data_IF_202772500151
#
_entry.id   IF_202772500151
#
_cell.length_a   1.000
_cell.length_b   1.000
_cell.length_c   1.000
_cell.angle_alpha   90.00
_cell.angle_beta   90.00
_cell.angle_gamma   90.00
#
_symmetry.space_group_name_H-M   'P 1'
#
loop_
_entity.id
_entity.type
_entity.pdbx_description
1 polymer ?
#
# COMPACT_ATOMS: atom_id res chain seq x y z
N UNK A 1 11.78 6.97 43.47
CA UNK A 1 11.10 6.33 42.45
C UNK A 1 11.19 6.71 41.31
N UNK A 2 12.13 6.07 40.21
CA UNK A 2 12.42 6.33 39.29
C UNK A 2 11.26 5.87 38.31
N UNK A 3 10.62 6.66 38.14
CA UNK A 3 9.65 6.34 36.43
C UNK A 3 10.40 5.41 35.73
N UNK A 4 10.99 4.62 35.25
CA UNK A 4 11.17 3.63 33.86
C UNK A 4 10.41 4.31 33.25
N UNK A 5 10.79 4.88 32.07
CA UNK A 5 8.77 5.55 30.70
C UNK A 5 9.81 4.54 29.99
N UNK A 6 9.36 3.23 29.76
CA UNK A 6 10.04 2.67 28.64
C UNK A 6 9.52 3.27 27.26
N UNK A 7 10.06 3.63 26.66
CA UNK A 7 9.58 4.17 25.39
C UNK A 7 8.52 3.10 24.60
N UNK A 8 7.36 3.07 24.67
CA UNK A 8 6.06 2.80 24.08
C UNK A 8 6.29 2.55 22.36
N UNK A 9 7.49 1.08 21.69
CA UNK A 9 7.31 0.76 20.45
C UNK A 9 5.51 0.97 20.54
N UNK A 10 5.47 1.76 19.43
CA UNK A 10 4.10 1.88 18.68
C UNK A 10 3.79 1.15 17.56
N UNK A 11 3.91 -0.27 17.70
CA UNK A 11 3.48 -1.46 16.68
C UNK A 11 2.37 -1.55 16.56
N UNK A 12 1.20 -0.56 16.59
CA UNK A 12 0.20 -0.38 15.96
C UNK A 12 -0.21 0.82 15.47
N UNK A 13 -0.68 0.61 14.21
CA UNK A 13 -1.33 1.70 13.26
C UNK A 13 -3.11 1.89 12.97
N UNK A 14 -3.53 2.87 13.02
CA UNK A 14 -4.72 3.03 12.77
C UNK A 14 -5.35 3.66 11.48
N UNK A 15 -5.77 3.50 10.78
CA UNK A 15 -6.31 4.34 9.34
C UNK A 15 -7.56 4.56 9.43
N UNK A 16 -8.37 6.02 9.67
CA UNK A 16 -9.22 5.97 9.28
C UNK A 16 -10.01 6.70 7.94
N UNK A 17 -10.55 5.84 7.61
CA UNK A 17 -10.89 5.40 6.03
C UNK A 17 -12.39 5.16 5.69
N UNK A 18 -12.93 7.03 5.40
CA UNK A 18 -14.11 6.86 5.01
C UNK A 18 -15.51 6.63 5.92
N UNK A 19 -14.48 7.08 7.25
CA UNK A 19 -15.38 6.29 8.66
C UNK A 19 -15.18 4.83 8.64
N UNK A 20 -14.08 3.88 8.08
CA UNK A 20 -13.83 2.77 8.73
C UNK A 20 -13.04 2.95 9.23
N UNK A 21 -12.93 2.55 10.00
CA UNK A 21 -11.11 2.29 11.38
C UNK A 21 -10.55 0.93 10.94
N UNK A 22 -9.73 0.95 10.03
CA UNK A 22 -8.43 -0.33 9.71
C UNK A 22 -7.45 -0.26 10.80
N UNK A 23 -7.19 -1.58 11.15
CA UNK A 23 -6.37 -1.84 12.46
C UNK A 23 -5.32 -2.43 11.47
N UNK A 24 -3.54 -2.08 11.62
CA UNK A 24 -2.79 -2.87 11.06
C UNK A 24 -1.49 -3.18 12.58
N UNK A 25 -1.01 -3.86 12.03
CA UNK A 25 0.27 -3.98 13.40
C UNK A 25 1.95 -3.56 12.41
N UNK A 26 2.41 -3.07 12.89
CA UNK A 26 4.42 -3.01 12.29
C UNK A 26 4.68 -4.27 12.36
N UNK A 27 5.54 -4.86 11.46
CA UNK A 27 6.02 -6.05 11.34
C UNK A 27 6.73 -6.16 9.92
N UNK A 28 8.07 -7.42 9.88
CA UNK A 28 8.49 -7.79 9.15
C UNK A 28 7.40 -8.04 8.03
N UNK A 29 6.37 -9.08 8.15
CA UNK A 29 5.01 -9.95 7.24
C UNK A 29 4.21 -8.68 6.53
N UNK A 30 3.72 -7.73 7.49
CA UNK A 30 3.45 -6.33 6.87
C UNK A 30 4.49 -5.98 6.03
N UNK A 31 5.59 -5.59 6.58
CA UNK A 31 6.98 -5.14 5.34
C UNK A 31 6.80 -5.68 3.61
N UNK A 32 6.89 -6.85 4.20
CA UNK A 32 6.90 -7.99 3.24
C UNK A 32 5.96 -7.58 2.12
N UNK A 33 4.66 -7.77 2.11
CA UNK A 33 3.42 -7.60 1.82
C UNK A 33 3.40 -6.88 1.31
N UNK A 34 3.45 -5.39 1.41
CA UNK A 34 3.70 -3.79 1.07
C UNK A 34 4.43 -4.12 0.03
N UNK A 35 5.70 -4.23 0.37
CA UNK A 35 7.02 -4.39 -1.03
C UNK A 35 6.55 -5.45 -1.82
N UNK A 36 5.71 -6.71 -1.32
CA UNK A 36 5.70 -7.50 -2.70
C UNK A 36 4.61 -6.69 -3.85
N UNK A 37 3.65 -5.78 -3.01
CA UNK A 37 2.28 -5.98 -3.53
C UNK A 37 2.91 -4.41 -4.48
N UNK A 38 3.80 -3.41 -3.68
CA UNK A 38 4.47 -2.24 -4.73
C UNK A 38 5.16 -2.93 -6.11
N UNK A 39 6.15 -4.20 -5.56
CA UNK A 39 6.54 -4.59 -6.69
C UNK A 39 6.11 -4.90 -8.13
N UNK A 40 4.52 -6.05 -7.84
CA UNK A 40 4.08 -6.33 -8.43
C UNK A 40 3.36 -5.15 -9.62
N UNK A 41 2.53 -4.01 -9.05
CA UNK A 41 2.56 -2.97 -9.36
C UNK A 41 3.49 -1.99 -10.11
N UNK A 42 4.86 -2.35 -9.37
CA UNK A 42 6.16 -1.70 -10.53
C UNK A 42 5.76 -2.67 -11.80
N UNK A 43 6.03 -3.84 -11.42
CA UNK A 43 5.89 -4.86 -13.05
C UNK A 43 4.94 -4.79 -13.86
N UNK A 44 3.80 -4.39 -13.41
CA UNK A 44 2.64 -4.27 -13.91
C UNK A 44 2.82 -2.94 -15.30
N UNK A 45 3.02 -1.80 -14.47
CA UNK A 45 3.43 -0.29 -15.37
C UNK A 45 4.31 -0.25 -16.36
N UNK A 46 5.57 -1.35 -15.68
CA UNK A 46 6.52 -1.59 -16.86
C UNK A 46 6.25 -1.71 -18.07
N UNK A 47 5.61 -3.07 -18.36
CA UNK A 47 4.78 -3.32 -19.33
C UNK A 47 4.06 -2.14 -20.14
N UNK A 48 3.78 -1.26 -19.70
CA UNK A 48 3.32 0.11 -20.52
C UNK A 48 4.68 1.04 -20.89
N UNK A 49 6.03 0.61 -20.88
CA UNK A 49 7.02 1.35 -21.01
C UNK A 49 7.06 1.97 -22.19
N UNK A 50 7.78 2.94 -22.93
CA UNK A 50 7.89 3.50 -24.07
C UNK A 50 8.72 2.10 -25.10
N UNK A 51 9.61 1.71 -24.36
CA UNK A 51 10.64 0.77 -24.60
C UNK A 51 9.71 -0.66 -25.21
N UNK A 52 9.12 -0.79 -24.28
CA UNK A 52 7.87 -2.28 -24.66
C UNK A 52 7.28 -1.74 -25.71
N UNK A 53 6.42 -0.87 -26.16
CA UNK A 53 6.00 -0.40 -26.78
C UNK A 53 5.69 0.31 -28.20
N UNK A 54 7.32 1.07 -28.38
CA UNK A 54 7.42 1.70 -29.61
C UNK A 54 6.72 1.71 -30.69
N UNK A 55 6.47 -0.01 -31.04
CA UNK A 55 5.95 -0.13 -32.30
C UNK A 55 4.52 -0.89 -32.37
N UNK A 56 3.55 -0.84 -31.42
CA UNK A 56 2.16 -0.72 -31.04
C UNK A 56 1.76 0.58 -31.50
N UNK A 57 0.53 0.26 -32.24
CA UNK A 57 -0.44 0.76 -32.39
C UNK A 57 -1.52 1.50 -31.10
N UNK A 58 -1.86 2.70 -31.42
CA UNK A 58 -2.76 3.41 -29.98
C UNK A 58 -3.92 3.05 -29.57
N UNK A 59 -4.59 1.50 -30.74
CA UNK A 59 -5.54 0.96 -30.45
C UNK A 59 -5.34 -0.37 -29.07
N UNK A 60 -4.13 -0.93 -29.72
CA UNK A 60 -2.78 -1.78 -29.09
C UNK A 60 -2.94 -1.26 -27.61
N UNK A 61 -2.07 -0.02 -27.48
CA UNK A 61 -1.87 0.71 -26.03
C UNK A 61 -3.44 0.95 -25.21
N UNK A 62 -4.22 1.62 -25.93
CA UNK A 62 -5.45 1.85 -25.35
C UNK A 62 -5.82 0.13 -24.46
N UNK A 63 -6.07 -1.30 -25.01
CA UNK A 63 -6.11 -2.00 -24.65
C UNK A 63 -5.29 -2.50 -24.03
N UNK A 64 -4.23 -2.69 -23.49
CA UNK A 64 -3.02 -2.45 -22.59
C UNK A 64 -3.07 -1.71 -21.41
N UNK A 65 -3.32 -0.16 -21.43
CA UNK A 65 -3.81 0.53 -20.69
C UNK A 65 -5.22 0.14 -19.97
N UNK A 66 -6.29 -0.05 -20.54
CA UNK A 66 -7.41 -1.07 -19.98
C UNK A 66 -7.13 -2.15 -18.75
N UNK A 67 -6.52 -3.13 -19.71
CA UNK A 67 -6.28 -4.46 -18.68
C UNK A 67 -5.07 -3.77 -17.43
N UNK A 68 -4.41 -2.88 -17.47
CA UNK A 68 -3.12 -2.76 -16.61
C UNK A 68 -3.93 -2.04 -15.20
N UNK A 69 -4.65 -1.09 -15.59
CA UNK A 69 -5.63 -0.72 -14.88
C UNK A 69 -6.65 -1.90 -13.66
N UNK A 70 -7.68 -2.77 -14.49
CA UNK A 70 -7.87 -3.78 -13.87
C UNK A 70 -6.77 -4.53 -13.45
N UNK A 71 -5.73 -5.16 -13.08
CA UNK A 71 -4.71 -5.69 -12.83
C UNK A 71 -4.34 -4.86 -11.46
N UNK A 72 -4.09 -4.06 -11.81
CA UNK A 72 -3.09 -2.97 -10.65
C UNK A 72 -4.61 -2.93 -9.22
N UNK A 73 -5.84 -2.86 -10.00
CA UNK A 73 -7.18 -2.98 -9.08
C UNK A 73 -7.34 -4.10 -8.36
N UNK A 74 -6.95 -5.22 -9.27
CA UNK A 74 -6.95 -6.32 -8.53
C UNK A 74 -6.02 -6.84 -7.59
N UNK A 75 -4.99 -6.41 -7.80
CA UNK A 75 -3.55 -6.63 -6.92
C UNK A 75 -3.76 -5.39 -5.57
N UNK A 76 -4.55 -4.41 -5.59
CA UNK A 76 -4.52 -3.89 -4.24
C UNK A 76 -6.09 -3.78 -3.88
N UNK A 77 -7.20 -4.43 -4.08
CA UNK A 77 -8.40 -5.00 -3.85
C UNK A 77 -7.18 -6.27 -2.88
N UNK A 78 -6.54 -7.31 -3.67
CA UNK A 78 -6.41 -8.40 -2.80
C UNK A 78 -4.66 -8.17 -1.71
N UNK A 79 -4.59 -6.70 -1.80
CA UNK A 79 -3.64 -6.39 -0.52
C UNK A 79 -4.40 -5.92 0.90
N UNK A 80 -5.31 -5.44 0.66
CA UNK A 80 -6.25 -4.78 1.34
C UNK A 80 -7.11 -6.13 2.24
N UNK A 81 -7.47 -6.99 1.30
CA UNK A 81 -8.44 -8.24 1.75
C UNK A 81 -7.13 -8.99 2.45
N UNK A 82 -5.79 -9.49 2.35
CA UNK A 82 -4.77 -10.36 3.14
C UNK A 82 -4.73 -9.02 4.50
N UNK A 83 -4.53 -7.84 4.37
CA UNK A 83 -4.12 -7.13 5.52
C UNK A 83 -5.15 -6.62 6.91
N UNK A 84 -6.24 -6.88 5.94
CA UNK A 84 -7.39 -6.25 6.99
C UNK A 84 -9.00 -6.92 6.46
N UNK A 85 -8.74 -8.07 6.18
CA UNK A 85 -9.83 -8.83 6.15
C UNK A 85 -10.74 -8.91 4.82
N UNK A 86 -11.19 -10.27 4.49
CA UNK A 86 -12.07 -10.38 3.52
C UNK A 86 -13.17 -9.67 3.36
N UNK A 87 -13.17 -9.13 1.81
CA UNK A 87 -14.13 -7.95 1.65
C UNK A 87 -13.72 -6.52 1.82
N UNK A 88 -13.02 -6.36 2.57
CA UNK A 88 -12.20 -4.65 2.96
C UNK A 88 -11.35 -4.20 1.30
N UNK A 89 -10.99 -4.93 0.62
CA UNK A 89 -10.41 -4.61 -0.59
C UNK A 89 -11.70 -3.92 -1.31
N UNK A 90 -12.99 -4.69 -1.45
CA UNK A 90 -13.68 -4.75 -2.44
C UNK A 90 -14.70 -3.46 -1.71
N UNK A 91 -14.72 -3.22 -0.59
CA UNK A 91 -15.52 -1.89 0.28
C UNK A 91 -14.70 -0.78 0.04
N UNK A 92 -13.37 -0.86 0.27
CA UNK A 92 -12.94 0.38 0.21
C UNK A 92 -12.36 0.72 -1.31
N UNK A 93 -12.75 -0.08 -2.50
CA UNK A 93 -12.72 0.35 -4.20
C UNK A 93 -14.16 1.10 -4.50
N UNK A 94 -15.12 0.78 -3.58
CA UNK A 94 -16.43 1.26 -4.26
C UNK A 94 -16.34 2.89 -3.14
N UNK A 95 -16.06 2.94 -2.04
CA UNK A 95 -16.35 4.35 -1.18
C UNK A 95 -15.24 4.74 -1.63
N UNK A 96 -13.93 4.41 -2.72
CA UNK A 96 -13.24 5.54 -3.78
C UNK A 96 -13.90 5.56 -4.76
N UNK A 97 -15.63 5.83 -4.97
CA UNK A 97 -16.20 5.96 -6.42
C UNK A 97 -15.80 4.86 -7.59
N UNK A 98 -15.00 3.66 -7.29
CA UNK A 98 -14.77 2.69 -7.90
C UNK A 98 -13.45 3.27 -8.80
N UNK A 99 -12.47 4.15 -8.20
CA UNK A 99 -11.09 4.57 -8.70
C UNK A 99 -10.24 3.81 -8.29
N UNK A 100 -8.96 3.07 -8.73
CA UNK A 100 -8.02 2.42 -8.91
C UNK A 100 -6.90 2.97 -8.37
N UNK A 101 -6.99 4.25 -8.79
CA UNK A 101 -6.09 5.73 -8.70
C UNK A 101 -5.95 5.75 -7.13
N UNK A 102 -7.60 6.30 -6.46
CA UNK A 102 -7.82 6.69 -5.20
C UNK A 102 -7.84 5.58 -4.63
N UNK A 103 -7.67 4.43 -4.82
CA UNK A 103 -7.31 3.03 -3.97
C UNK A 103 -5.95 2.79 -3.99
N UNK A 104 -5.36 3.24 -4.98
CA UNK A 104 -3.79 3.20 -4.69
C UNK A 104 -3.21 4.38 -4.08
N UNK A 105 -4.11 5.61 -3.98
CA UNK A 105 -3.44 6.49 -2.83
C UNK A 105 -3.79 6.22 -1.35
N UNK A 106 -4.18 5.72 -1.03
CA UNK A 106 -4.68 4.69 0.63
C UNK A 106 -3.48 3.96 0.78
N UNK A 107 -3.30 2.90 -0.22
CA UNK A 107 -2.18 2.61 -0.10
C UNK A 107 -0.77 2.94 0.07
N UNK A 108 -0.41 3.94 -0.71
CA UNK A 108 0.53 4.67 -0.71
C UNK A 108 0.85 5.39 0.71
N UNK A 109 -0.51 6.11 1.34
CA UNK A 109 -0.86 6.65 2.61
C UNK A 109 -0.34 5.81 3.55
N UNK A 110 -0.90 4.13 3.55
CA UNK A 110 -0.44 3.30 4.30
C UNK A 110 1.29 3.20 4.51
N UNK A 111 1.65 2.82 3.01
CA UNK A 111 3.03 2.72 3.36
C UNK A 111 4.04 3.70 3.44
N UNK A 112 3.73 5.23 3.45
CA UNK A 112 4.04 6.04 4.04
C UNK A 112 4.05 6.20 5.67
N UNK A 113 3.05 6.20 6.13
CA UNK A 113 2.77 5.79 7.83
C UNK A 113 3.66 4.51 8.32
N UNK A 114 4.24 4.07 7.88
CA UNK A 114 4.69 2.58 7.81
C UNK A 114 6.11 2.72 7.74
N UNK A 115 6.31 3.72 6.86
CA UNK A 115 8.16 4.15 6.48
C UNK A 115 8.30 5.22 7.57
N UNK A 116 7.27 5.80 7.83
CA UNK A 116 7.70 6.96 8.98
C UNK A 116 7.85 6.22 10.61
N UNK A 117 6.91 5.28 10.66
CA UNK A 117 7.03 5.02 11.91
C UNK A 117 8.69 4.03 12.10
N UNK A 118 8.86 3.32 10.73
CA UNK A 118 10.22 2.79 11.05
C UNK A 118 11.43 3.84 11.11
N UNK A 119 11.65 4.78 10.48
CA UNK A 119 12.22 6.02 11.07
C UNK A 119 12.23 6.29 12.10
N UNK A 120 11.03 6.56 12.84
CA UNK A 120 11.08 7.08 14.02
C UNK A 120 11.46 5.99 15.16
N UNK A 121 11.09 4.69 14.89
CA UNK A 121 12.12 3.68 15.87
C UNK A 121 13.46 3.66 15.43
N UNK A 122 13.57 4.35 14.33
CA UNK A 122 15.42 3.81 14.93
C UNK A 122 15.89 5.20 15.25
N UNK A 123 15.17 6.00 14.99
CA UNK A 123 15.46 7.15 15.74
C UNK A 123 16.07 7.42 17.50
N UNK A 124 14.88 6.61 17.67
CA UNK A 124 15.36 6.16 19.72
C UNK A 124 15.89 5.46 19.67
N UNK A 125 16.17 4.20 18.66
CA UNK A 125 17.59 3.30 19.34
C UNK A 125 18.77 3.96 19.38
N UNK A 126 19.18 4.83 18.12
CA UNK A 126 20.31 5.59 18.57
C UNK A 126 20.34 6.81 19.48
N UNK A 127 19.20 7.59 19.77
CA UNK A 127 18.96 8.29 21.21
C UNK A 127 19.48 7.32 23.04
N UNK A 128 19.36 5.73 22.61
CA UNK A 128 19.60 5.45 23.94
C UNK A 128 20.74 4.22 23.56
N UNK A 129 21.97 5.01 22.23
CA UNK A 129 22.88 4.48 22.23
C UNK A 129 24.31 5.15 22.53
#
# INVERSE_FOLDING_TARGET
MAIEIKPVLVNKLEFNIHGTTLEMRYNDEILKKITTSDFKVMSLTEKLSFEKNKDKSPGEIKKKVIQLYDDIKKERIAFFDDVFGEGVGEALYKQCNNSTTALTSIFDQIKWSIERLAQFNEELTQEES
#
